data_IF_205962762144
#
_entry.id   IF_205962762144
#
_cell.length_a   1.000
_cell.length_b   1.000
_cell.length_c   1.000
_cell.angle_alpha   90.00
_cell.angle_beta   90.00
_cell.angle_gamma   90.00
#
_symmetry.space_group_name_H-M   'P 1'
#
loop_
_entity.id
_entity.type
_entity.pdbx_description
1 polymer ?
#
# COMPACT_ATOMS: atom_id res chain seq x y z
N UNK A 1 24.34 -0.74 -16.70
CA UNK A 1 24.22 -2.11 -16.96
C UNK A 1 23.13 -2.57 -17.23
N UNK A 2 22.63 -3.10 -18.44
CA UNK A 2 21.17 -3.65 -18.67
C UNK A 2 21.13 -5.08 -18.29
N UNK A 3 20.27 -5.63 -17.04
CA UNK A 3 19.60 -6.42 -17.18
C UNK A 3 18.86 -6.87 -17.90
N UNK A 4 19.17 -7.60 -18.97
CA UNK A 4 18.09 -8.93 -19.43
C UNK A 4 17.28 -8.97 -18.81
N UNK A 5 16.01 -8.68 -19.36
CA UNK A 5 15.08 -8.50 -18.35
C UNK A 5 14.37 -10.15 -17.73
N UNK A 6 14.75 -10.25 -17.20
CA UNK A 6 14.29 -12.05 -16.31
C UNK A 6 13.03 -11.15 -14.95
N UNK A 7 11.76 -11.55 -15.51
CA UNK A 7 10.70 -10.85 -15.54
C UNK A 7 10.41 -11.68 -14.14
N UNK A 8 9.94 -10.72 -13.21
CA UNK A 8 9.68 -11.02 -12.05
C UNK A 8 8.25 -11.88 -11.97
N UNK A 9 8.12 -12.69 -11.25
CA UNK A 9 7.18 -13.39 -10.83
C UNK A 9 6.26 -12.92 -9.60
N UNK A 10 5.62 -11.73 -10.21
CA UNK A 10 4.53 -11.23 -9.68
C UNK A 10 3.03 -11.79 -8.84
N UNK A 11 2.63 -11.73 -7.99
CA UNK A 11 1.34 -12.43 -7.67
C UNK A 11 0.51 -11.39 -6.45
N UNK A 12 -0.60 -11.51 -6.31
CA UNK A 12 -1.05 -10.78 -5.60
C UNK A 12 -2.46 -11.43 -5.04
N UNK A 13 -2.85 -10.92 -3.80
CA UNK A 13 -3.80 -11.43 -2.93
C UNK A 13 -4.48 -9.99 -2.13
N UNK A 14 -5.96 -9.65 -1.92
CA UNK A 14 -6.13 -9.08 -1.12
C UNK A 14 -6.93 -10.02 -0.26
N UNK A 15 -6.86 -9.57 1.14
CA UNK A 15 -6.89 -10.63 2.50
C UNK A 15 -8.22 -9.57 2.82
N UNK A 16 -9.24 -10.10 3.74
CA UNK A 16 -10.21 -9.24 4.74
C UNK A 16 -9.37 -9.71 5.80
N UNK A 17 -8.40 -9.69 6.17
CA UNK A 17 -8.06 -9.99 7.68
C UNK A 17 -6.44 -9.59 7.70
N UNK A 18 -5.86 -9.17 8.75
CA UNK A 18 -4.48 -8.74 8.59
C UNK A 18 -3.44 -10.57 8.88
N UNK A 19 -2.72 -10.48 7.41
CA UNK A 19 -2.01 -11.69 7.17
C UNK A 19 -0.58 -11.92 8.38
N UNK A 20 -0.18 -12.37 8.01
CA UNK A 20 1.26 -12.29 8.61
C UNK A 20 2.02 -11.67 7.90
N UNK A 21 2.22 -12.30 6.83
CA UNK A 21 2.59 -11.36 5.56
C UNK A 21 2.91 -9.73 5.35
N UNK A 22 1.82 -9.51 5.69
CA UNK A 22 1.64 -8.01 5.84
C UNK A 22 1.57 -7.27 7.13
N UNK A 23 2.37 -8.30 8.37
CA UNK A 23 2.55 -7.79 9.44
C UNK A 23 4.50 -7.61 9.61
N UNK A 24 4.93 -8.64 9.20
CA UNK A 24 6.36 -8.67 8.32
C UNK A 24 7.18 -7.76 7.54
N UNK A 25 6.17 -7.60 6.88
CA UNK A 25 6.93 -6.59 5.92
C UNK A 25 6.61 -4.93 6.41
N UNK A 26 5.60 -4.85 7.47
CA UNK A 26 4.80 -3.46 8.10
C UNK A 26 6.04 -3.43 9.18
N UNK A 27 6.27 -4.51 9.86
CA UNK A 27 7.70 -4.27 10.95
C UNK A 27 8.69 -4.14 10.22
N UNK A 28 9.29 -4.74 9.07
CA UNK A 28 10.65 -4.01 8.68
C UNK A 28 10.42 -2.97 7.77
N UNK A 29 9.37 -2.68 7.41
CA UNK A 29 9.50 -0.79 6.52
C UNK A 29 9.38 -0.03 8.11
N UNK A 30 7.89 -0.03 8.76
CA UNK A 30 7.87 0.96 9.63
C UNK A 30 8.52 1.08 11.11
N UNK A 31 8.99 -0.21 11.50
CA UNK A 31 9.36 -0.33 12.62
C UNK A 31 10.79 -0.63 12.66
N UNK A 32 11.30 -1.60 11.70
CA UNK A 32 12.80 -1.29 11.76
C UNK A 32 13.35 0.08 10.67
N UNK A 33 13.27 -0.11 9.80
CA UNK A 33 13.56 0.91 9.14
C UNK A 33 13.40 2.45 9.48
N UNK A 34 11.85 2.71 9.53
CA UNK A 34 11.62 3.97 9.98
C UNK A 34 10.92 4.33 11.42
N UNK A 35 11.07 3.79 12.61
CA UNK A 35 11.16 3.65 13.55
C UNK A 35 10.29 3.73 14.26
N UNK A 36 8.93 3.85 13.48
CA UNK A 36 7.70 4.12 14.07
C UNK A 36 6.77 3.34 15.27
N UNK A 37 6.26 3.84 16.07
CA UNK A 37 5.61 3.15 17.33
C UNK A 37 4.18 2.55 16.70
N UNK A 38 3.53 2.09 17.44
CA UNK A 38 2.05 1.66 17.14
C UNK A 38 1.60 1.44 15.70
N UNK A 39 2.31 0.85 15.09
CA UNK A 39 2.03 0.61 13.65
C UNK A 39 0.84 -0.78 13.45
N UNK A 40 0.55 -1.55 14.47
CA UNK A 40 -0.93 -2.15 14.36
C UNK A 40 -1.59 -1.24 15.33
N UNK A 41 -3.15 -1.13 14.52
CA UNK A 41 -4.41 -0.60 15.32
C UNK A 41 -5.52 -1.30 15.02
N UNK A 42 -6.94 -0.93 15.71
CA UNK A 42 -8.10 -1.22 14.83
C UNK A 42 -8.45 -0.97 14.12
N UNK A 43 -8.04 -0.39 12.76
CA UNK A 43 -7.93 -0.04 11.42
C UNK A 43 -7.56 -1.34 10.72
N UNK A 44 -6.99 -2.62 11.15
CA UNK A 44 -6.63 -3.22 10.72
C UNK A 44 -7.70 -4.73 10.68
N UNK A 45 -8.40 -4.35 11.79
CA UNK A 45 -9.73 -5.41 11.80
C UNK A 45 -10.81 -5.38 11.00
N UNK A 46 -10.55 -4.39 10.23
CA UNK A 46 -11.85 -3.83 9.02
C UNK A 46 -11.38 -3.58 7.83
N UNK A 47 -10.21 -3.16 7.41
CA UNK A 47 -9.70 -3.41 5.97
C UNK A 47 -9.71 -4.39 5.51
N UNK A 48 -9.12 -4.34 4.19
CA UNK A 48 -8.30 -5.38 3.22
C UNK A 48 -7.07 -4.96 2.75
N UNK A 49 -6.34 -5.82 3.26
CA UNK A 49 -4.85 -6.19 3.17
C UNK A 49 -4.67 -6.65 1.15
N UNK A 50 -3.94 -5.68 0.94
CA UNK A 50 -3.18 -6.32 -0.38
C UNK A 50 -1.65 -6.58 0.19
N UNK A 51 -1.08 -8.05 -0.41
CA UNK A 51 -0.01 -8.50 -0.36
C UNK A 51 0.27 -8.66 -1.91
N UNK A 52 1.51 -7.85 -2.32
CA UNK A 52 1.96 -8.50 -3.68
C UNK A 52 3.68 -9.55 -3.12
N UNK A 53 3.59 -10.54 -4.24
CA UNK A 53 4.72 -11.69 -3.94
C UNK A 53 5.55 -11.56 -5.31
N UNK A 54 6.64 -11.66 -5.15
CA UNK A 54 7.52 -11.70 -6.30
C UNK A 54 8.11 -13.54 -6.05
N UNK A 55 7.44 -14.48 -6.98
CA UNK A 55 7.79 -16.05 -6.24
C UNK A 55 6.80 -16.58 -5.13
N UNK A 56 7.61 -16.68 -4.31
CA UNK A 56 7.02 -16.98 -2.59
C UNK A 56 7.60 -16.26 -1.33
N UNK A 57 8.22 -15.30 -2.04
CA UNK A 57 8.38 -13.65 -1.16
C UNK A 57 7.23 -12.83 -1.37
N UNK A 58 6.70 -12.25 0.62
CA UNK A 58 6.20 -11.05 -0.02
C UNK A 58 6.69 -10.13 0.07
N UNK A 59 6.71 -8.82 -0.83
CA UNK A 59 7.41 -8.09 -0.88
C UNK A 59 7.23 -6.68 -0.99
N UNK A 60 5.32 -6.29 -0.89
CA UNK A 60 4.56 -5.32 -0.96
C UNK A 60 3.31 -5.67 -0.20
N UNK A 61 3.40 -4.81 0.64
CA UNK A 61 1.78 -4.42 1.96
C UNK A 61 0.77 -3.38 1.26
N UNK A 62 -0.47 -3.03 1.25
CA UNK A 62 -0.88 -1.74 1.48
C UNK A 62 -1.78 -2.47 2.37
N UNK A 63 -3.02 -1.31 2.92
CA UNK A 63 -4.27 -1.79 3.34
C UNK A 63 -5.30 -0.61 2.74
N UNK A 64 -6.41 -1.00 2.31
CA UNK A 64 -7.32 -0.49 2.25
C UNK A 64 -8.96 -0.36 3.09
N UNK A 65 -9.40 1.04 3.70
CA UNK A 65 -10.61 0.38 4.23
C UNK A 65 -11.38 2.18 3.85
N UNK A 66 -12.30 1.76 4.45
CA UNK A 66 -14.46 2.74 4.27
C UNK A 66 -13.47 4.13 4.97
N UNK A 67 -13.70 5.24 4.66
CA UNK A 67 -13.84 6.72 5.00
C UNK A 67 -15.12 6.65 6.05
N UNK A 68 -15.19 6.46 7.33
CA UNK A 68 -16.92 6.14 7.49
C UNK A 68 -17.34 7.96 7.58
N UNK A 69 -16.54 8.85 7.07
CA UNK A 69 -17.06 10.43 7.14
C UNK A 69 -17.12 11.05 5.97
N UNK A 70 -17.16 9.74 4.86
CA UNK A 70 -16.86 10.39 3.38
C UNK A 70 -18.04 9.31 2.30
N UNK A 71 -19.00 9.80 2.50
CA UNK A 71 -19.78 8.25 1.17
C UNK A 71 -19.14 8.16 -0.16
N UNK A 72 -18.90 6.73 -0.07
CA UNK A 72 -18.21 6.14 -1.37
C UNK A 72 -16.84 6.58 -1.41
N UNK A 73 -15.75 7.00 0.08
CA UNK A 73 -14.45 7.07 0.09
C UNK A 73 -14.10 6.01 0.55
N UNK A 74 -12.71 6.22 0.17
CA UNK A 74 -11.92 4.42 0.57
C UNK A 74 -10.53 5.41 0.94
N UNK A 75 -9.68 4.99 2.05
CA UNK A 75 -8.20 5.09 2.24
C UNK A 75 -7.63 4.18 2.24
N UNK A 76 -6.49 4.98 1.69
CA UNK A 76 -5.52 3.86 1.38
C UNK A 76 -4.40 4.30 2.50
N UNK A 77 -3.43 3.14 3.13
CA UNK A 77 -2.36 3.46 4.02
C UNK A 77 -1.34 2.30 4.03
N UNK A 78 -0.68 2.16 5.37
CA UNK A 78 0.41 1.42 5.33
C UNK A 78 0.96 0.92 3.88
N UNK A 79 1.00 1.20 2.91
CA UNK A 79 1.34 1.37 1.91
C UNK A 79 3.46 1.24 1.88
N UNK A 80 3.83 0.17 1.76
CA UNK A 80 5.17 -0.72 1.93
C UNK A 80 5.74 -1.51 0.62
N UNK A 81 6.78 -1.32 0.39
CA UNK A 81 7.45 -1.94 -0.79
C UNK A 81 9.22 -2.53 0.38
N UNK A 82 9.39 -3.82 0.61
CA UNK A 82 10.44 -3.78 0.84
C UNK A 82 11.74 -3.29 0.30
N UNK A 83 12.82 -2.82 0.67
CA UNK A 83 13.61 -1.93 0.03
C UNK A 83 14.25 -2.48 -0.93
N UNK A 84 14.65 -3.80 -1.36
CA UNK A 84 15.12 -4.45 -2.30
C UNK A 84 14.55 -4.39 -4.12
N UNK A 85 13.17 -4.15 -3.35
CA UNK A 85 12.14 -3.92 -4.65
C UNK A 85 11.71 -3.00 -5.04
N UNK A 86 12.25 -1.78 -3.95
CA UNK A 86 11.67 0.05 -4.96
C UNK A 86 12.85 -0.34 -5.80
N UNK A 87 12.32 0.62 -6.80
CA UNK A 87 12.19 1.20 -7.94
C UNK A 87 12.38 -0.01 -9.09
N UNK A 88 11.10 -0.93 -9.27
CA UNK A 88 10.77 -1.98 -9.91
C UNK A 88 9.07 -1.54 -9.86
N UNK A 89 9.03 -0.49 -9.56
CA UNK A 89 7.58 0.11 -10.12
C UNK A 89 6.57 -0.90 -9.41
N UNK A 90 7.01 -1.06 -8.19
CA UNK A 90 5.63 -2.16 -7.37
C UNK A 90 4.61 -1.21 -6.66
N UNK A 91 5.39 0.04 -6.33
CA UNK A 91 4.52 0.76 -5.52
C UNK A 91 3.40 1.21 -6.61
N UNK A 92 3.87 1.65 -8.37
CA UNK A 92 3.11 2.07 -8.97
C UNK A 92 1.39 0.41 -9.40
N UNK A 93 2.11 -0.45 -9.38
CA UNK A 93 1.56 -2.00 -9.40
C UNK A 93 0.50 -1.89 -8.14
N UNK A 94 1.06 -1.59 -6.55
CA UNK A 94 -0.23 -1.09 -5.50
C UNK A 94 -0.92 -0.28 -5.76
N UNK A 95 -0.87 0.22 -6.12
CA UNK A 95 -1.73 1.90 -6.45
C UNK A 95 -2.97 1.50 -7.55
N UNK A 96 -2.35 0.97 -8.46
CA UNK A 96 -3.27 0.43 -9.64
C UNK A 96 -3.98 -0.72 -8.93
N UNK A 97 -3.26 -1.79 -8.37
CA UNK A 97 -4.35 -2.89 -7.99
C UNK A 97 -5.60 -2.00 -6.83
N UNK A 98 -5.58 -1.39 -5.68
CA UNK A 98 -5.96 -0.76 -5.44
C UNK A 98 -7.11 0.01 -5.87
N UNK A 99 -6.82 0.93 -6.65
CA UNK A 99 -7.76 1.47 -7.43
C UNK A 99 -8.70 0.66 -8.07
N UNK A 100 -8.33 0.06 -8.48
CA UNK A 100 -9.01 -0.99 -9.59
C UNK A 100 -9.97 -2.15 -8.13
N UNK A 101 -9.61 -2.51 -7.29
CA UNK A 101 -10.43 -2.66 -5.77
C UNK A 101 -11.43 -1.55 -5.34
N UNK A 102 -11.08 -0.41 -5.78
CA UNK A 102 -12.08 0.59 -4.81
C UNK A 102 -12.98 0.65 -5.88
N UNK A 103 -12.78 0.76 -7.83
CA UNK A 103 -13.92 0.65 -8.44
C UNK A 103 -14.61 -0.71 -8.08
N UNK A 104 -14.36 -1.79 -8.09
CA UNK A 104 -15.08 -2.41 -7.95
C UNK A 104 -15.94 -3.10 -6.72
N UNK A 105 -15.75 -2.28 -5.58
CA UNK A 105 -16.09 -1.73 -4.10
C UNK A 105 -17.87 -0.46 -4.70
N UNK A 106 -17.35 0.03 -5.98
CA UNK A 106 -17.91 1.56 -5.66
C UNK A 106 -17.94 2.47 -5.27
N UNK A 107 -16.50 2.32 -5.20
CA UNK A 107 -16.11 4.17 -4.60
C UNK A 107 -15.81 4.60 -5.49
N UNK A 108 -16.04 5.74 -5.02
CA UNK A 108 -15.55 6.98 -6.50
C UNK A 108 -14.46 8.11 -5.97
N UNK A 109 -14.08 7.72 -4.66
CA UNK A 109 -12.73 8.82 -4.00
C UNK A 109 -12.05 7.78 -3.24
N UNK A 110 -10.52 8.57 -3.57
CA UNK A 110 -9.57 7.86 -2.65
C UNK A 110 -8.83 9.04 -1.89
N UNK A 111 -8.49 8.80 -0.87
CA UNK A 111 -7.42 9.44 -0.47
C UNK A 111 -6.55 8.61 0.31
N UNK A 112 -5.21 9.11 0.45
CA UNK A 112 -4.03 8.56 1.00
C UNK A 112 -3.91 9.15 2.70
N UNK A 113 -3.40 8.24 3.69
CA UNK A 113 -3.30 8.32 4.67
C UNK A 113 -1.45 8.33 4.41
N UNK A 114 -1.47 9.26 3.80
CA UNK A 114 0.62 9.22 3.43
C UNK A 114 1.00 10.23 4.11
N UNK A 115 2.76 9.99 4.24
CA UNK A 115 3.44 10.83 5.19
C UNK A 115 3.74 11.53 3.94
N UNK A 116 5.08 12.77 3.98
CA UNK A 116 5.00 13.95 3.68
C UNK A 116 6.13 12.66 2.31
N UNK A 117 6.93 12.21 2.98
CA UNK A 117 8.39 11.53 1.86
C UNK A 117 7.65 10.96 0.47
N UNK A 118 6.22 10.75 1.11
CA UNK A 118 6.06 9.93 0.00
C UNK A 118 5.65 11.10 -1.02
N UNK A 119 4.83 12.01 -0.85
CA UNK A 119 4.11 13.25 -1.49
C UNK A 119 4.20 12.90 -3.00
N UNK A 120 5.64 13.00 -3.43
CA UNK A 120 6.22 13.16 -4.81
C UNK A 120 5.75 11.96 -5.81
N UNK A 121 5.76 11.07 -5.13
CA UNK A 121 4.80 9.71 -6.11
C UNK A 121 4.05 9.55 -6.30
N UNK A 122 3.07 9.80 -5.10
CA UNK A 122 1.76 9.73 -5.13
C UNK A 122 1.40 11.24 -6.54
N UNK A 123 2.07 12.12 -6.22
CA UNK A 123 1.28 13.02 -7.07
C UNK A 123 2.13 13.07 -8.75
N UNK A 124 3.01 12.41 -8.99
CA UNK A 124 3.36 11.37 -10.27
C UNK A 124 1.90 10.49 -10.92
N UNK A 125 1.44 10.06 -9.52
CA UNK A 125 -0.05 9.29 -10.16
C UNK A 125 -1.90 9.77 -10.37
N UNK A 126 -1.21 11.17 -10.21
CA UNK A 126 -2.41 12.34 -10.13
C UNK A 126 -2.98 12.96 -8.97
N UNK A 127 -2.28 12.17 -7.80
CA UNK A 127 -2.82 12.39 -6.33
C UNK A 127 -2.76 13.98 -6.03
N UNK A 128 -3.64 15.50 -5.30
CA UNK A 128 -3.17 16.09 -4.98
C UNK A 128 -2.75 15.98 -3.28
N UNK A 129 -2.52 16.71 -2.61
CA UNK A 129 -2.11 16.80 -1.59
C UNK A 129 -3.49 18.02 -1.17
N UNK A 130 -4.17 17.45 -0.07
CA UNK A 130 -5.04 18.38 0.57
C UNK A 130 -4.96 18.52 1.85
N UNK A 131 -5.56 19.82 2.71
CA UNK A 131 -5.60 19.71 3.89
C UNK A 131 -3.57 20.05 4.52
N UNK A 132 -4.00 20.11 5.80
CA UNK A 132 -2.78 20.06 6.53
C UNK A 132 -1.58 18.75 6.57
N UNK A 133 -0.47 19.52 6.58
CA UNK A 133 0.32 18.00 6.06
C UNK A 133 1.31 17.82 7.39
N UNK A 134 0.96 16.14 7.45
CA UNK A 134 0.74 15.26 8.99
C UNK A 134 2.00 14.50 8.80
#
# INVERSE_FOLDING_TARGET
MISKGVKMNLKYKFFDYLPQEAKDIRIEVFVNEQKFENEFDDIDDIAYHLIIWEGEKAIANARLYRDEDEKNSYIIGRLAVLKEYRKCHIGTKLMNLLEEKVKALSGEKINLSAQCRARAFYESLGYRASGDIY
#
